data_IF_595415892091
#
_entry.id   IF_595415892091
#
_cell.length_a   1.000
_cell.length_b   1.000
_cell.length_c   1.000
_cell.angle_alpha   90.00
_cell.angle_beta   90.00
_cell.angle_gamma   90.00
#
_symmetry.space_group_name_H-M   'P 1'
#
loop_
_entity.id
_entity.type
_entity.pdbx_description
1 polymer ?
#
# COMPACT_ATOMS: atom_id res chain seq x y z
N UNK A 1 22.10 18.20 2.85
CA UNK A 1 21.24 16.87 3.12
C UNK A 1 22.00 15.35 2.62
N UNK A 2 22.29 15.02 3.88
CA UNK A 2 22.67 13.48 3.75
C UNK A 2 21.82 13.12 3.22
N UNK A 3 22.05 12.48 1.85
CA UNK A 3 21.64 11.36 1.14
C UNK A 3 21.91 9.67 1.34
N UNK A 4 21.42 9.27 2.36
CA UNK A 4 21.68 8.13 2.79
C UNK A 4 21.50 6.96 1.67
N UNK A 5 22.79 6.08 1.47
CA UNK A 5 22.83 5.28 0.24
C UNK A 5 22.05 4.45 0.66
N UNK A 6 20.88 4.01 -0.41
CA UNK A 6 20.56 2.71 -0.39
C UNK A 6 20.70 1.08 0.11
N UNK A 7 20.54 1.33 1.23
CA UNK A 7 21.26 -0.50 1.56
C UNK A 7 21.40 -1.38 0.15
N UNK A 8 22.52 -1.98 -0.10
CA UNK A 8 22.72 -2.87 -1.49
C UNK A 8 22.84 -3.88 -0.54
N UNK A 9 22.40 -5.31 -1.02
CA UNK A 9 21.86 -6.68 -0.51
C UNK A 9 22.60 -7.72 -1.82
N UNK A 10 23.37 -7.98 -1.86
CA UNK A 10 23.91 -9.44 -2.99
C UNK A 10 24.41 -8.32 -4.22
N UNK A 11 24.21 -6.99 -4.59
CA UNK A 11 24.74 -6.42 -5.44
C UNK A 11 23.51 -5.83 -6.06
N UNK A 12 22.28 -6.00 -5.23
CA UNK A 12 20.81 -5.13 -6.12
C UNK A 12 20.52 -4.20 -5.09
N UNK A 13 20.29 -2.98 -5.69
CA UNK A 13 19.66 -1.90 -5.17
C UNK A 13 18.17 -2.33 -4.73
N UNK A 14 17.72 -2.27 -3.25
CA UNK A 14 16.79 -2.48 -2.26
C UNK A 14 16.39 -1.09 -2.58
N UNK A 15 15.64 -1.15 -3.49
CA UNK A 15 14.36 0.47 -3.88
C UNK A 15 13.46 0.12 -3.08
N UNK A 16 12.72 -1.21 -2.54
CA UNK A 16 11.06 -1.67 -2.03
C UNK A 16 11.39 -2.19 -0.33
N UNK A 17 11.67 -1.71 0.27
CA UNK A 17 11.65 -2.04 2.27
C UNK A 17 10.53 -2.29 2.32
N UNK A 18 9.59 -3.51 2.51
CA UNK A 18 8.83 -4.10 3.34
C UNK A 18 8.65 -2.92 4.87
N UNK A 19 7.92 -2.04 4.78
CA UNK A 19 7.66 -1.24 6.25
C UNK A 19 7.75 -2.72 7.47
N UNK A 20 8.62 -2.72 8.41
CA UNK A 20 8.64 -3.62 9.33
C UNK A 20 7.35 -2.66 10.71
N UNK A 21 5.74 -3.40 10.19
CA UNK A 21 4.99 -2.96 10.88
C UNK A 21 4.78 -3.39 11.83
N UNK A 22 4.19 -3.33 12.69
CA UNK A 22 3.74 -3.15 13.86
C UNK A 22 2.55 -4.08 14.29
N UNK A 23 1.69 -5.36 15.07
CA UNK A 23 0.53 -5.73 14.61
C UNK A 23 -0.48 -5.07 14.43
N UNK A 24 -0.89 -3.75 15.03
CA UNK A 24 -1.81 -2.38 14.98
C UNK A 24 -1.19 -2.07 13.68
N UNK A 25 -0.70 -1.69 13.60
CA UNK A 25 -0.17 -0.99 12.25
C UNK A 25 -0.58 -1.77 11.21
N UNK A 26 -0.45 -2.86 10.91
CA UNK A 26 -0.79 -4.01 10.06
C UNK A 26 -1.91 -4.09 9.59
N UNK A 27 -2.82 -4.23 10.93
CA UNK A 27 -4.43 -4.27 11.11
C UNK A 27 -4.94 -3.02 10.37
N UNK A 28 -4.70 -2.04 11.01
CA UNK A 28 -4.82 -0.66 10.12
C UNK A 28 -5.04 -0.49 8.68
N UNK A 29 -3.38 -0.67 8.51
CA UNK A 29 -3.22 -0.88 6.73
C UNK A 29 -4.04 -2.27 6.01
N UNK A 30 -4.41 -2.59 6.36
CA UNK A 30 -5.47 -4.06 6.07
C UNK A 30 -7.27 -3.23 5.67
N UNK A 31 -7.36 -2.60 6.98
CA UNK A 31 -8.67 -2.11 7.38
C UNK A 31 -8.70 -0.77 5.91
N UNK A 32 -7.57 -0.69 6.05
CA UNK A 32 -7.64 1.06 4.78
C UNK A 32 -7.27 1.02 3.66
N UNK A 33 -7.01 -0.25 3.27
CA UNK A 33 -7.10 -1.34 2.66
C UNK A 33 -8.27 -2.05 1.69
N UNK A 34 -8.98 -2.34 2.53
CA UNK A 34 -10.39 -2.86 2.40
C UNK A 34 -11.50 -1.58 1.89
N UNK A 35 -10.94 -0.91 2.49
CA UNK A 35 -12.01 0.22 2.64
C UNK A 35 -11.98 0.98 1.38
N UNK A 36 -10.60 0.84 0.57
CA UNK A 36 -10.64 1.40 -0.43
C UNK A 36 -10.87 0.69 -1.66
N UNK A 37 -11.07 -0.93 -1.56
CA UNK A 37 -11.14 -1.58 -2.54
C UNK A 37 -13.27 -2.16 -2.30
N UNK A 38 -13.66 -1.52 -1.29
CA UNK A 38 -15.11 -1.71 -1.44
C UNK A 38 -15.26 -0.63 -1.97
N UNK A 39 -15.17 0.77 -1.69
CA UNK A 39 -15.70 2.01 -2.02
C UNK A 39 -14.95 1.83 -3.29
N UNK A 40 -14.04 1.36 -4.43
CA UNK A 40 -13.75 1.45 -5.86
C UNK A 40 -14.98 0.57 -6.48
N UNK A 41 -15.65 -0.98 -6.22
CA UNK A 41 -16.41 -1.66 -6.68
C UNK A 41 -17.79 -0.87 -6.09
N UNK A 42 -18.18 -0.53 -5.06
CA UNK A 42 -19.84 -0.13 -4.98
C UNK A 42 -19.36 1.38 -5.67
N UNK A 43 -18.63 2.16 -5.76
CA UNK A 43 -18.70 3.60 -6.71
C UNK A 43 -18.44 3.51 -8.16
N UNK A 44 -18.07 1.93 -8.70
CA UNK A 44 -18.42 1.98 -9.69
C UNK A 44 -19.62 0.98 -10.05
N UNK A 45 -20.13 0.36 -9.09
CA UNK A 45 -21.93 -0.20 -9.33
C UNK A 45 -22.49 1.26 -9.24
N UNK A 46 -22.78 2.00 -8.91
CA UNK A 46 -23.41 2.82 -9.10
C UNK A 46 -23.08 4.00 -10.24
N UNK A 47 -22.23 3.64 -10.90
CA UNK A 47 -21.82 4.26 -12.07
C UNK A 47 -22.15 3.57 -13.12
N UNK A 48 -22.30 2.25 -13.31
CA UNK A 48 -22.44 1.16 -14.25
C UNK A 48 -23.93 1.21 -14.59
N UNK A 49 -24.94 1.66 -14.00
CA UNK A 49 -26.51 1.86 -13.43
C UNK A 49 -27.04 3.15 -13.93
N UNK A 50 -26.01 3.93 -14.69
CA UNK A 50 -26.51 5.31 -15.11
C UNK A 50 -26.18 5.48 -16.79
N UNK A 51 -26.21 4.20 -17.77
CA UNK A 51 -26.22 4.09 -18.97
C UNK A 51 -27.24 3.37 -19.46
#
# INVERSE_FOLDING_TARGET
>A
MRIEEPKKVNGFKIVHIIPDYSAEEQEAKKKEILKKIYNYFTYNKNHSTQK
#
